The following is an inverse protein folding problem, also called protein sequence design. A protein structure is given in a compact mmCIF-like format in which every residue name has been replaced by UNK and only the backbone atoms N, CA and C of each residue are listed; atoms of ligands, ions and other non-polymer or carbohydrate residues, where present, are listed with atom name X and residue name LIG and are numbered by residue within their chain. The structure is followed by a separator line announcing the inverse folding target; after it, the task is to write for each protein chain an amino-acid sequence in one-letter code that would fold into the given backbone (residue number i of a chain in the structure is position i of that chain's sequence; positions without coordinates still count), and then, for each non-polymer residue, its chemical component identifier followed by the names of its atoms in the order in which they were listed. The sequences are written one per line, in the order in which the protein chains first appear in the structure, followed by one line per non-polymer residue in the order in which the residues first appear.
data_IF_814123262538
#
_entry.id   IF_814123262538
#
_cell.length_a   1.000
_cell.length_b   1.000
_cell.length_c   1.000
_cell.angle_alpha   90.00
_cell.angle_beta   90.00
_cell.angle_gamma   90.00
#
_symmetry.space_group_name_H-M   'P 1'
#
loop_
_entity.id
_entity.type
_entity.pdbx_description
1 polymer ?
#
# COMPACT_ATOMS: atom_id res chain seq x y z
N UNK A 1 -5.35 -26.77 -15.72
CA UNK A 1 -6.06 -25.50 -16.11
C UNK A 1 -6.23 -24.37 -14.64
N UNK A 2 -5.52 -23.16 -14.51
CA UNK A 2 -5.64 -22.48 -13.60
C UNK A 2 -7.26 -21.74 -13.85
N UNK A 3 -8.08 -21.91 -12.41
CA UNK A 3 -8.94 -21.53 -12.95
C UNK A 3 -8.95 -20.00 -12.77
N UNK A 4 -9.25 -19.47 -13.67
CA UNK A 4 -9.78 -18.05 -13.61
C UNK A 4 -11.04 -17.59 -12.95
N UNK A 5 -10.19 -17.46 -11.20
CA UNK A 5 -11.69 -17.21 -10.69
C UNK A 5 -12.61 -15.70 -10.77
N UNK A 6 -13.37 -15.92 -11.38
CA UNK A 6 -14.30 -14.91 -11.77
C UNK A 6 -15.17 -14.56 -10.20
N UNK A 7 -15.68 -13.28 -10.48
CA UNK A 7 -16.50 -12.93 -9.47
C UNK A 7 -17.69 -13.72 -9.81
N UNK A 8 -17.85 -14.50 -8.08
CA UNK A 8 -19.41 -14.93 -8.09
C UNK A 8 -20.30 -13.45 -7.87
N UNK A 9 -21.54 -13.36 -9.27
CA UNK A 9 -22.41 -12.41 -7.87
C UNK A 9 -23.24 -13.05 -7.20
N UNK A 10 -23.56 -12.83 -6.07
CA UNK A 10 -24.41 -13.49 -5.10
C UNK A 10 -26.25 -12.23 -5.14
N UNK A 11 -26.89 -13.15 -4.42
CA UNK A 11 -28.18 -12.79 -4.38
C UNK A 11 -28.33 -11.42 -3.77
N UNK A 12 -27.36 -11.29 -2.40
CA UNK A 12 -27.41 -9.82 -1.62
C UNK A 12 -26.69 -9.05 -2.38
N UNK A 13 -26.78 -8.20 -2.22
CA UNK A 13 -26.13 -6.58 -2.10
C UNK A 13 -24.67 -6.59 -1.26
N UNK A 14 -23.88 -5.62 -1.93
CA UNK A 14 -22.47 -5.19 -1.11
C UNK A 14 -22.62 -5.07 0.75
N UNK A 15 -23.71 -4.05 0.27
CA UNK A 15 -24.21 -3.43 1.64
C UNK A 15 -24.70 -4.59 3.08
N UNK A 16 -25.39 -5.26 2.45
CA UNK A 16 -25.93 -6.20 3.10
C UNK A 16 -24.89 -7.28 3.73
N UNK A 17 -24.45 -7.52 2.93
CA UNK A 17 -23.25 -8.94 2.94
C UNK A 17 -22.43 -8.01 4.31
N UNK A 18 -22.35 -6.67 3.77
CA UNK A 18 -20.88 -5.89 4.66
C UNK A 18 -21.90 -5.77 6.23
N UNK A 19 -23.03 -5.54 6.17
CA UNK A 19 -23.89 -5.22 7.47
C UNK A 19 -23.40 -7.01 8.09
N UNK A 20 -23.65 -7.75 7.26
CA UNK A 20 -24.08 -9.31 8.14
C UNK A 20 -22.82 -9.63 8.64
N UNK A 21 -21.58 -9.31 7.70
CA UNK A 21 -20.25 -9.67 8.13
C UNK A 21 -19.95 -8.52 9.75
N UNK A 22 -20.34 -7.82 9.53
CA UNK A 22 -19.88 -6.93 10.53
C UNK A 22 -20.76 -7.64 12.16
N UNK A 23 -21.96 -7.86 11.64
CA UNK A 23 -22.94 -8.55 12.83
C UNK A 23 -22.10 -9.90 13.51
N UNK A 24 -21.56 -10.69 12.60
CA UNK A 24 -20.73 -11.40 12.60
C UNK A 24 -19.86 -11.68 13.58
N UNK A 25 -19.32 -10.20 13.32
CA UNK A 25 -17.85 -9.66 14.08
C UNK A 25 -18.04 -9.65 15.50
N UNK A 26 -19.00 -8.46 15.48
CA UNK A 26 -19.62 -8.08 17.08
C UNK A 26 -19.92 -9.31 17.81
N UNK A 27 -20.99 -10.25 16.72
CA UNK A 27 -21.38 -11.98 18.07
C UNK A 27 -19.98 -12.82 18.27
N UNK A 28 -19.18 -12.84 17.84
CA UNK A 28 -17.82 -13.69 17.51
C UNK A 28 -16.36 -12.89 18.07
N UNK A 29 -16.22 -11.59 18.25
CA UNK A 29 -15.26 -11.61 19.46
C UNK A 29 -15.78 -10.32 20.64
N UNK A 30 -14.82 -10.74 21.22
CA UNK A 30 -14.79 -9.61 22.76
C UNK A 30 -14.59 -8.26 22.12
N UNK A 31 -13.68 -8.03 21.48
CA UNK A 31 -13.85 -6.58 21.37
C UNK A 31 -13.64 -6.59 19.54
N UNK A 32 -14.25 -5.66 19.29
CA UNK A 32 -14.23 -4.96 18.15
C UNK A 32 -13.83 -2.97 17.91
N UNK A 33 -12.80 -3.45 17.20
CA UNK A 33 -11.84 -2.01 16.93
C UNK A 33 -12.10 -1.78 15.69
N UNK A 34 -11.79 -0.59 15.19
CA UNK A 34 -12.15 -0.24 13.78
C UNK A 34 -10.81 0.74 13.61
N UNK A 35 -9.90 -0.06 12.62
CA UNK A 35 -8.49 1.40 12.16
C UNK A 35 -9.34 2.08 10.98
N UNK A 36 -8.99 3.06 12.16
CA UNK A 36 -9.43 4.35 11.12
C UNK A 36 -8.36 5.30 10.51
N UNK A 37 -8.31 5.45 9.27
CA UNK A 37 -7.38 6.24 8.52
C UNK A 37 -7.73 7.59 8.23
N UNK A 38 -9.26 8.25 8.26
CA UNK A 38 -9.40 9.03 7.83
C UNK A 38 -9.73 9.16 6.27
N UNK A 39 -9.34 8.26 5.91
CA UNK A 39 -9.80 7.76 4.20
C UNK A 39 -11.33 7.46 4.25
N UNK A 40 -11.74 7.65 3.02
CA UNK A 40 -13.70 6.91 2.91
C UNK A 40 -13.70 5.75 2.76
N UNK A 41 -12.33 5.00 2.79
CA UNK A 41 -12.89 3.27 3.74
C UNK A 41 -12.97 3.13 4.42
N UNK A 42 -11.91 3.60 5.33
CA UNK A 42 -12.73 3.23 7.28
C UNK A 42 -13.64 4.49 7.56
N UNK A 43 -13.92 5.51 6.32
CA UNK A 43 -15.23 6.16 7.19
C UNK A 43 -16.58 5.04 7.33
N UNK A 44 -16.70 4.45 5.90
CA UNK A 44 -17.75 3.55 5.47
C UNK A 44 -17.81 2.76 6.95
N UNK A 45 -16.21 1.68 7.09
CA UNK A 45 -16.20 0.87 7.91
C UNK A 45 -17.03 1.69 9.37
N UNK A 46 -15.97 2.26 9.88
CA UNK A 46 -16.80 3.02 11.23
C UNK A 46 -18.33 2.97 10.83
N UNK A 47 -18.89 3.91 10.11
CA UNK A 47 -20.37 4.20 10.28
C UNK A 47 -21.18 2.70 10.03
N UNK A 48 -20.83 1.63 9.56
CA UNK A 48 -21.50 0.33 9.71
C UNK A 48 -21.06 -0.62 10.83
N UNK A 49 -19.63 0.25 11.22
CA UNK A 49 -19.72 -0.26 12.53
C UNK A 49 -20.92 0.23 13.76
N UNK A 50 -20.80 1.41 13.36
CA UNK A 50 -22.14 1.97 14.55
C UNK A 50 -23.26 2.28 14.65
N UNK A 51 -23.68 1.85 13.68
CA UNK A 51 -25.30 0.87 12.82
C UNK A 51 -25.20 -0.29 13.79
N UNK A 52 -24.74 -1.47 13.29
CA UNK A 52 -24.33 -2.81 14.31
C UNK A 52 -24.33 -2.59 15.63
N UNK A 53 -23.17 -1.75 16.50
CA UNK A 53 -22.95 -1.79 17.44
C UNK A 53 -24.05 -1.05 18.40
N UNK A 54 -24.80 0.24 17.48
CA UNK A 54 -26.04 0.10 18.29
C UNK A 54 -27.82 -0.50 17.66
N UNK A 55 -27.18 -1.69 16.97
CA UNK A 55 -27.99 -2.70 17.20
C UNK A 55 -28.11 -3.72 18.26
N UNK A 56 -27.14 -4.22 19.03
CA UNK A 56 -26.44 -4.57 19.17
C UNK A 56 -26.33 -4.18 20.92
N UNK A 57 -26.25 -2.56 21.26
CA UNK A 57 -26.30 -2.27 22.61
C UNK A 57 -24.26 -2.16 22.70
N UNK A 58 -23.52 -1.81 21.70
CA UNK A 58 -22.42 -1.81 22.34
C UNK A 58 -21.58 -0.88 21.58
N UNK A 59 -22.30 0.40 21.97
CA UNK A 59 -21.70 1.49 21.87
C UNK A 59 -20.88 2.02 23.25
N UNK A 60 -19.76 3.18 22.87
CA UNK A 60 -19.52 3.80 21.41
C UNK A 60 -18.48 2.82 21.01
N UNK A 61 -18.49 2.40 19.64
CA UNK A 61 -17.18 1.81 19.01
C UNK A 61 -16.30 2.88 19.21
N UNK A 62 -15.25 1.67 19.25
CA UNK A 62 -13.97 2.05 19.21
C UNK A 62 -12.80 1.87 17.85
N UNK A 63 -12.05 3.25 17.74
CA UNK A 63 -11.93 3.55 16.46
C UNK A 63 -10.38 3.64 17.00
N UNK A 64 -9.20 3.32 16.32
CA UNK A 64 -7.71 3.65 16.50
C UNK A 64 -7.56 4.55 14.52
N UNK A 65 -6.81 5.56 15.92
CA UNK A 65 -6.04 6.31 14.41
C UNK A 65 -4.91 6.00 14.53
N UNK A 66 -3.67 5.82 13.89
CA UNK A 66 -2.58 6.33 14.23
C UNK A 66 -1.98 7.31 13.23
N UNK A 67 -1.71 8.47 13.67
CA UNK A 67 -1.08 9.75 13.29
C UNK A 67 0.63 9.78 12.80
N UNK A 68 0.48 9.89 11.51
CA UNK A 68 1.66 9.52 10.31
C UNK A 68 2.12 11.05 10.52
N UNK A 69 2.17 12.19 11.28
CA UNK A 69 2.72 13.62 11.69
C UNK A 69 2.13 14.24 10.63
N UNK A 70 2.55 13.61 9.38
CA UNK A 70 2.73 14.51 7.74
C UNK A 70 1.49 14.17 7.35
N UNK A 71 0.27 14.47 7.93
CA UNK A 71 -1.19 14.36 7.49
C UNK A 71 -1.73 15.63 6.90
N UNK A 72 -2.64 15.32 6.31
CA UNK A 72 -2.79 16.79 5.32
C UNK A 72 -3.76 17.24 6.45
N UNK A 73 -3.95 18.83 6.81
CA UNK A 73 -4.85 19.48 7.32
C UNK A 73 -6.12 19.21 7.72
N UNK A 74 -6.77 19.21 6.17
CA UNK A 74 -8.12 18.50 5.99
C UNK A 74 -8.87 17.09 6.60
N UNK A 75 -7.47 16.40 6.21
CA UNK A 75 -7.29 14.68 7.05
C UNK A 75 -7.93 15.14 8.33
N UNK A 76 -6.71 15.94 9.19
CA UNK A 76 -6.75 15.98 10.59
C UNK A 76 -7.81 16.44 11.11
N UNK A 77 -8.80 17.79 10.61
CA UNK A 77 -9.87 18.49 10.75
C UNK A 77 -10.99 17.51 10.54
N UNK A 78 -10.96 16.66 9.97
CA UNK A 78 -11.73 15.63 9.46
C UNK A 78 -11.96 14.27 10.90
N UNK A 79 -10.61 13.68 11.36
CA UNK A 79 -10.35 13.08 12.26
C UNK A 79 -10.62 13.79 13.86
N UNK A 80 -10.73 15.01 13.99
CA UNK A 80 -11.16 15.79 15.22
C UNK A 80 -12.38 16.02 15.34
N UNK A 81 -13.50 16.09 14.25
CA UNK A 81 -14.59 15.81 13.65
C UNK A 81 -15.39 14.45 14.05
N UNK A 82 -14.51 13.61 14.00
CA UNK A 82 -14.83 12.06 14.59
C UNK A 82 -14.68 11.84 15.80
N UNK A 83 -13.37 12.35 16.26
CA UNK A 83 -13.24 11.95 17.64
C UNK A 83 -14.32 12.73 18.75
N UNK A 84 -15.24 13.40 18.10
CA UNK A 84 -16.54 14.32 18.95
C UNK A 84 -17.46 13.61 18.78
N UNK A 85 -17.48 12.48 17.80
CA UNK A 85 -19.12 11.86 17.85
C UNK A 85 -19.51 11.03 18.74
N UNK A 86 -20.55 11.24 19.07
CA UNK A 86 -20.98 10.78 20.23
C UNK A 86 -21.15 9.11 20.41
N UNK A 87 -20.77 8.36 19.17
CA UNK A 87 -21.46 6.98 19.41
C UNK A 87 -19.32 6.59 19.38
N UNK A 88 -19.04 7.63 19.17
CA UNK A 88 -17.46 6.78 18.93
C UNK A 88 -16.27 7.18 19.48
N UNK A 89 -15.71 6.24 20.18
CA UNK A 89 -14.34 6.40 20.89
C UNK A 89 -12.83 6.10 20.51
N UNK A 90 -12.45 7.39 19.93
CA UNK A 90 -11.82 7.47 19.26
C UNK A 90 -10.11 7.47 19.94
N UNK A 91 -9.21 6.51 19.60
CA UNK A 91 -7.71 6.05 20.34
C UNK A 91 -7.04 7.01 19.18
N UNK A 92 -6.34 7.99 19.64
CA UNK A 92 -5.73 8.95 18.67
C UNK A 92 -4.21 8.65 19.14
N UNK A 93 -3.49 8.15 18.26
CA UNK A 93 -2.21 7.42 18.60
C UNK A 93 -0.88 8.61 17.94
N UNK A 94 -0.06 9.37 18.53
CA UNK A 94 1.04 10.11 18.23
C UNK A 94 2.34 9.08 18.72
N UNK A 95 2.82 8.22 18.21
CA UNK A 95 3.79 7.65 18.62
C UNK A 95 4.51 7.50 17.48
N UNK A 96 5.94 7.31 17.71
CA UNK A 96 7.49 7.16 16.73
C UNK A 96 7.19 6.12 16.11
N UNK A 97 6.57 5.93 15.23
CA UNK A 97 6.14 4.85 14.37
C UNK A 97 7.55 4.83 13.25
N UNK A 98 7.67 3.74 13.26
CA UNK A 98 8.67 3.77 11.93
C UNK A 98 8.16 3.78 10.45
N UNK A 99 8.35 4.23 9.82
CA UNK A 99 8.31 4.57 8.23
C UNK A 99 9.14 4.22 7.59
N UNK A 100 8.83 3.72 6.23
CA UNK A 100 10.01 3.54 5.18
C UNK A 100 9.45 5.15 4.79
N UNK A 101 11.23 5.45 4.80
CA UNK A 101 11.44 6.51 3.58
C UNK A 101 11.85 5.53 1.89
N UNK A 102 10.89 6.44 1.01
CA UNK A 102 11.42 5.80 -0.40
C UNK A 102 11.80 7.10 -1.12
N UNK A 103 12.29 7.92 -0.72
CA UNK A 103 13.01 9.11 -1.08
C UNK A 103 14.49 9.15 -0.76
N UNK A 104 15.28 8.43 -0.03
CA UNK A 104 16.60 8.23 0.75
C UNK A 104 16.91 7.23 1.18
N UNK A 105 18.16 6.43 0.00
CA UNK A 105 18.54 5.85 0.39
C UNK A 105 19.30 5.71 1.91
N UNK A 106 20.45 7.01 1.78
CA UNK A 106 21.28 7.04 3.74
C UNK A 106 20.16 6.81 4.66
N UNK A 107 19.13 7.57 4.37
CA UNK A 107 17.76 7.18 5.65
C UNK A 107 16.71 6.43 5.01
N UNK A 108 16.93 5.24 5.08
CA UNK A 108 15.83 4.04 4.46
C UNK A 108 14.66 4.05 5.08
N UNK A 109 14.75 5.22 6.70
CA UNK A 109 13.39 4.92 7.65
C UNK A 109 13.65 6.23 7.99
N UNK A 110 12.43 6.65 8.46
CA UNK A 110 12.14 8.11 9.26
C UNK A 110 10.80 7.62 10.45
N UNK A 111 10.37 8.17 11.47
CA UNK A 111 9.84 7.83 12.07
C UNK A 111 8.59 8.97 13.01
N UNK A 112 7.71 8.72 12.67
CA UNK A 112 6.61 9.91 12.93
C UNK A 112 6.99 10.20 14.23
N UNK A 113 6.40 11.42 15.19
CA UNK A 113 6.78 12.09 16.22
C UNK A 113 7.68 12.20 16.64
N UNK A 114 9.30 11.69 15.73
CA UNK A 114 10.45 11.70 16.82
C UNK A 114 10.86 12.93 17.50
N UNK A 115 10.67 12.29 18.80
CA UNK A 115 10.96 12.91 19.99
C UNK A 115 12.50 14.06 19.97
N UNK A 116 13.55 13.41 19.50
CA UNK A 116 14.87 13.91 18.99
C UNK A 116 14.89 14.53 17.78
N UNK A 117 13.72 14.59 17.07
CA UNK A 117 13.56 15.74 16.33
C UNK A 117 12.44 16.60 15.75
N UNK A 118 11.90 16.93 17.62
CA UNK A 118 10.75 17.42 18.02
C UNK A 118 10.72 18.83 17.00
N UNK A 119 11.51 19.77 16.71
CA UNK A 119 12.14 20.87 16.16
C UNK A 119 11.65 21.21 15.04
N UNK A 120 11.88 19.92 14.41
CA UNK A 120 11.36 19.44 12.81
C UNK A 120 10.02 19.28 12.52
N UNK A 121 8.98 19.07 13.37
CA UNK A 121 7.88 18.37 13.56
C UNK A 121 7.39 19.12 12.54
N UNK A 122 6.12 18.73 11.57
CA UNK A 122 5.89 19.57 10.27
C UNK A 122 3.93 19.96 10.86
N UNK A 123 3.78 19.66 12.16
CA UNK A 123 2.34 20.35 12.71
C UNK A 123 2.65 20.23 14.40
N UNK A 124 2.11 20.88 15.27
CA UNK A 124 1.89 20.60 16.51
C UNK A 124 1.34 19.39 16.94
N UNK A 125 1.83 18.22 18.23
CA UNK A 125 0.94 17.76 18.37
C UNK A 125 -0.74 17.91 19.04
N UNK A 126 -1.43 16.79 18.36
CA UNK A 126 -2.69 17.18 19.30
C UNK A 126 -2.54 16.87 20.99
N UNK A 127 -3.20 17.62 21.41
CA UNK A 127 -3.30 18.00 22.82
C UNK A 127 -3.60 16.60 23.52
N UNK A 128 -5.21 15.83 22.61
CA UNK A 128 -5.81 14.72 23.42
C UNK A 128 -5.53 13.88 22.79
N UNK A 129 -4.24 13.65 22.57
CA UNK A 129 -3.84 12.43 21.91
C UNK A 129 -2.99 11.51 22.78
N UNK A 130 -2.83 9.85 22.71
CA UNK A 130 -1.76 8.97 22.95
C UNK A 130 -0.15 9.14 22.77
N UNK A 131 0.22 9.90 23.50
CA UNK A 131 1.93 10.01 22.87
C UNK A 131 2.81 8.94 23.35
N UNK A 132 2.00 7.91 24.64
CA UNK A 132 3.00 7.31 25.35
C UNK A 132 2.31 5.65 25.09
N UNK A 133 2.60 4.58 25.45
CA UNK A 133 1.80 3.66 25.80
C UNK A 133 2.61 2.29 25.85
N UNK A 134 2.41 1.38 27.33
CA UNK A 134 3.38 0.41 27.74
C UNK A 134 3.56 -0.48 26.80
N UNK A 135 3.37 -0.68 25.91
CA UNK A 135 3.21 -1.60 24.70
C UNK A 135 3.88 -1.32 23.48
N UNK A 136 4.13 0.21 23.63
CA UNK A 136 5.23 0.71 22.19
C UNK A 136 6.39 0.66 22.75
N UNK A 137 7.45 0.54 21.81
CA UNK A 137 8.76 0.43 21.66
C UNK A 137 9.01 1.09 19.65
N UNK A 138 9.80 2.31 20.15
CA UNK A 138 10.44 3.17 19.13
C UNK A 138 10.39 2.49 18.12
N UNK A 139 10.26 2.83 16.90
CA UNK A 139 10.38 1.59 16.04
C UNK A 139 9.21 0.57 15.19
N UNK A 140 8.67 0.66 16.22
CA UNK A 140 6.98 -0.30 15.69
C UNK A 140 6.55 0.35 14.40
N UNK A 141 6.12 -0.85 13.72
CA UNK A 141 4.80 -0.13 12.29
C UNK A 141 3.63 -0.15 13.21
N UNK A 142 2.84 0.63 12.51
CA UNK A 142 1.68 0.60 13.35
C UNK A 142 0.58 -0.87 12.87
N UNK A 143 0.95 -1.33 12.12
CA UNK A 143 0.44 -2.99 12.11
C UNK A 143 0.91 -3.90 13.23
N UNK A 144 2.72 -3.71 13.71
CA UNK A 144 2.67 -4.52 14.68
C UNK A 144 2.36 -4.05 15.84
N UNK A 145 2.17 -2.64 16.10
CA UNK A 145 1.77 -2.53 17.36
C UNK A 145 0.36 -2.62 17.67
N UNK A 146 -0.44 -2.39 16.66
CA UNK A 146 -2.34 -3.10 16.63
C UNK A 146 -1.79 -4.30 17.26
N UNK A 147 -1.43 -5.37 16.72
CA UNK A 147 -1.48 -6.87 17.22
C UNK A 147 -0.70 -6.99 18.58
N UNK A 148 0.18 -6.11 18.92
CA UNK A 148 0.72 -5.84 20.51
C UNK A 148 0.31 -5.41 21.43
N UNK A 149 -0.33 -4.36 20.70
CA UNK A 149 -1.69 -3.61 21.77
C UNK A 149 -3.15 -4.59 22.34
N UNK A 150 -3.06 -5.48 21.64
CA UNK A 150 -4.08 -6.61 21.91
C UNK A 150 -3.83 -7.21 23.40
N UNK A 151 -4.75 -7.65 24.03
CA UNK A 151 -4.66 -7.70 25.73
C UNK A 151 -5.60 -9.41 25.23
N UNK A 152 -4.66 -10.19 25.44
CA UNK A 152 -5.20 -11.45 25.43
C UNK A 152 -6.02 -11.69 26.50
N UNK A 153 -5.96 -11.20 27.99
CA UNK A 153 -6.51 -11.21 29.39
C UNK A 153 -7.81 -10.82 29.13
N UNK A 154 -7.76 -9.74 28.13
CA UNK A 154 -9.61 -9.08 27.47
C UNK A 154 -10.46 -10.26 26.67
N UNK A 155 -10.01 -11.14 26.20
CA UNK A 155 -10.56 -11.97 25.23
C UNK A 155 -9.93 -12.07 23.62
N UNK A 156 -10.44 -12.13 22.93
CA UNK A 156 -10.39 -12.22 21.42
C UNK A 156 -9.97 -10.35 20.94
N UNK A 157 -9.82 -10.07 20.20
CA UNK A 157 -9.84 -9.09 19.60
C UNK A 157 -9.34 -8.86 18.03
N UNK A 158 -10.77 -8.14 16.94
CA UNK A 158 -10.19 -7.96 15.79
C UNK A 158 -9.95 -6.18 15.71
N UNK A 159 -9.30 -6.25 15.09
CA UNK A 159 -9.36 -5.13 14.16
C UNK A 159 -9.50 -5.00 12.71
N UNK A 160 -10.70 -4.36 12.64
CA UNK A 160 -11.88 -3.80 11.44
C UNK A 160 -11.07 -2.75 10.56
N UNK A 161 -10.95 -3.15 8.91
CA UNK A 161 -10.21 -2.30 8.17
C UNK A 161 -11.11 -2.26 7.33
N UNK A 162 -10.82 -0.52 5.89
CA UNK A 162 -11.65 -0.83 4.63
C UNK A 162 -10.60 -1.30 3.50
N UNK A 163 -9.85 -2.62 3.64
CA UNK A 163 -9.40 -2.81 2.61
C UNK A 163 -9.86 -3.14 1.72
N UNK A 164 -10.10 -2.90 0.44
CA UNK A 164 -10.37 -3.68 -1.03
C UNK A 164 -9.65 -4.35 -1.53
N UNK A 165 -10.29 -5.59 -2.05
CA UNK A 165 -9.70 -6.31 -3.38
C UNK A 165 -9.57 -5.16 -4.92
N UNK A 166 -10.47 -4.40 -4.76
CA UNK A 166 -10.33 -3.56 -6.15
C UNK A 166 -9.08 -2.87 -6.05
N UNK A 167 -8.36 -2.50 -4.73
CA UNK A 167 -7.32 -1.50 -5.14
C UNK A 167 -5.95 -2.41 -5.12
N UNK A 168 -5.70 -2.97 -5.50
CA UNK A 168 -4.19 -3.79 -5.96
C UNK A 168 -4.74 -5.97 -5.76
N UNK A 169 -3.68 -5.51 -7.31
CA UNK A 169 -3.86 -7.46 -6.70
C UNK A 169 -3.39 -8.11 -5.94
N UNK A 170 -2.51 -7.27 -4.93
CA UNK A 170 -2.33 -7.94 -3.88
C UNK A 170 -3.62 -7.72 -2.94
N UNK A 171 -4.09 -7.19 -2.70
CA UNK A 171 -4.62 -7.16 -1.38
C UNK A 171 -6.12 -8.32 -1.98
N UNK A 172 -5.83 -8.47 -3.24
CA UNK A 172 -7.14 -8.98 -4.26
C UNK A 172 -6.30 -11.06 -4.13
N UNK A 173 -5.00 -10.83 -3.76
CA UNK A 173 -4.45 -12.00 -3.73
C UNK A 173 -4.67 -12.95 -1.98
N UNK A 174 -4.75 -12.00 -1.23
CA UNK A 174 -4.70 -12.15 -0.24
C UNK A 174 -5.97 -12.23 0.65
N UNK A 175 -7.14 -12.18 0.32
CA UNK A 175 -8.58 -12.52 0.28
C UNK A 175 -8.69 -13.76 -0.66
N UNK A 176 -8.42 -14.00 -2.20
CA UNK A 176 -8.74 -15.16 -2.78
C UNK A 176 -8.23 -16.31 -2.48
N UNK A 177 -7.44 -16.36 -1.58
CA UNK A 177 -5.99 -17.29 -0.75
C UNK A 177 -7.20 -18.20 0.16
N UNK A 178 -7.83 -17.44 0.60
CA UNK A 178 -8.82 -17.95 2.04
C UNK A 178 -9.62 -18.66 1.20
N UNK A 179 -10.44 -19.96 2.09
CA UNK A 179 -11.03 -20.74 1.80
C UNK A 179 -12.75 -20.55 2.20
N UNK A 180 -12.48 -20.33 3.47
CA UNK A 180 -13.88 -20.00 4.40
C UNK A 180 -13.30 -18.58 5.26
N UNK A 181 -14.26 -17.90 5.55
CA UNK A 181 -14.22 -16.18 6.18
C UNK A 181 -12.88 -15.86 5.85
N UNK A 182 -13.08 -15.71 4.23
CA UNK A 182 -12.50 -14.92 3.30
C UNK A 182 -11.57 -13.18 3.56
N UNK A 183 -12.43 -12.78 4.35
CA UNK A 183 -11.97 -11.18 4.78
C UNK A 183 -11.65 -11.44 6.40
N UNK A 184 -11.56 -12.49 7.12
CA UNK A 184 -11.23 -12.46 8.60
C UNK A 184 -9.51 -13.63 8.33
N UNK A 185 -8.62 -12.79 8.52
CA UNK A 185 -7.01 -13.62 9.01
C UNK A 185 -7.20 -13.10 10.46
N UNK A 186 -6.89 -14.93 11.10
CA UNK A 186 -7.31 -14.92 12.31
C UNK A 186 -5.27 -15.41 13.08
N UNK A 187 -4.75 -14.45 14.03
CA UNK A 187 -3.36 -14.73 14.53
C UNK A 187 -3.82 -15.23 16.16
N UNK A 188 -4.60 -16.24 16.76
CA UNK A 188 -4.63 -16.20 17.65
C UNK A 188 -5.83 -16.19 18.62
N UNK A 189 -5.46 -14.77 19.49
CA UNK A 189 -6.34 -13.53 20.47
C UNK A 189 -6.68 -12.64 19.44
N UNK A 190 -5.98 -12.36 18.66
CA UNK A 190 -5.97 -10.87 17.49
C UNK A 190 -6.29 -11.55 16.41
N UNK A 191 -7.32 -10.85 15.50
CA UNK A 191 -7.36 -11.20 14.25
C UNK A 191 -7.95 -9.79 13.15
N UNK A 192 -7.72 -10.03 12.03
CA UNK A 192 -7.87 -8.38 10.68
C UNK A 192 -9.07 -9.12 10.23
N UNK A 193 -10.03 -8.00 10.34
CA UNK A 193 -11.20 -8.26 9.64
C UNK A 193 -11.55 -7.45 8.24
N UNK A 194 -11.72 -7.19 7.08
CA UNK A 194 -12.13 -6.91 5.91
C UNK A 194 -13.38 -6.63 5.16
N UNK A 195 -14.84 -6.42 5.69
CA UNK A 195 -16.12 -6.81 5.92
C UNK A 195 -16.52 -5.97 4.44
N UNK A 196 -15.73 -5.29 4.06
CA UNK A 196 -16.05 -3.87 2.57
C UNK A 196 -15.48 -5.04 1.36
N UNK A 197 -14.35 -5.85 1.75
CA UNK A 197 -13.28 -6.59 0.76
C UNK A 197 -13.77 -6.69 -0.52
N UNK A 198 -15.12 -6.65 -0.90
CA UNK A 198 -16.02 -6.84 -2.18
C UNK A 198 -16.37 -5.90 -2.73
N UNK A 199 -16.41 -3.95 -2.18
CA UNK A 199 -16.77 -3.24 -2.47
C UNK A 199 -16.19 -2.50 -3.14
N UNK A 200 -16.66 -1.73 -5.00
CA UNK A 200 -16.00 -0.93 -5.55
C UNK A 200 -16.01 0.40 -4.85
N UNK A 201 -15.04 1.43 -5.56
CA UNK A 201 -15.09 2.94 -5.23
C UNK A 201 -16.57 3.52 -5.31
N UNK A 202 -17.28 3.08 -6.01
CA UNK A 202 -18.66 4.13 -6.40
C UNK A 202 -19.03 3.01 -5.39
N UNK A 203 -19.10 1.94 -4.85
CA UNK A 203 -19.99 1.61 -3.54
C UNK A 203 -19.95 2.37 -2.29
N UNK A 204 -18.39 2.74 -2.28
CA UNK A 204 -18.39 3.26 -0.95
C UNK A 204 -19.11 4.89 -1.12
N UNK A 205 -18.59 5.32 -2.29
CA UNK A 205 -18.88 7.24 -2.28
C UNK A 205 -20.66 6.67 -2.62
N UNK A 206 -21.35 6.39 -3.31
CA UNK A 206 -22.97 5.97 -2.74
C UNK A 206 -23.19 5.94 -1.81
N UNK A 207 -22.51 4.87 -0.59
CA UNK A 207 -22.92 5.12 0.90
C UNK A 207 -22.96 6.00 1.08
N UNK A 208 -21.57 6.82 1.19
CA UNK A 208 -21.64 8.34 1.84
C UNK A 208 -22.63 9.14 1.64
N UNK A 209 -22.61 8.94 0.50
CA UNK A 209 -23.72 9.81 0.04
C UNK A 209 -25.49 9.51 0.61
N UNK A 210 -26.02 8.40 0.60
CA UNK A 210 -27.27 8.10 0.66
C UNK A 210 -27.35 7.96 2.35
N UNK A 211 -26.28 7.91 3.07
CA UNK A 211 -26.47 7.91 4.48
C UNK A 211 -26.02 9.20 5.60
N UNK A 212 -25.76 10.34 4.05
CA UNK A 212 -25.42 11.72 4.73
C UNK A 212 -24.37 11.58 5.43
N UNK A 213 -23.31 10.74 5.68
CA UNK A 213 -21.98 10.54 6.16
C UNK A 213 -20.99 11.79 5.59
N UNK A 214 -20.69 12.58 6.95
CA UNK A 214 -19.52 12.71 6.89
C UNK A 214 -18.78 12.33 6.26
N UNK A 215 -17.50 13.26 5.69
CA UNK A 215 -16.46 12.22 5.48
C UNK A 215 -15.17 13.54 4.64
N UNK A 216 -14.02 12.89 4.95
CA UNK A 216 -12.80 13.78 4.87
C UNK A 216 -12.70 14.60 2.93
N UNK A 217 -12.26 16.16 3.29
CA UNK A 217 -12.79 16.87 2.46
C UNK A 217 -11.30 17.36 1.80
N UNK A 218 -10.02 16.38 1.78
CA UNK A 218 -9.36 16.37 1.04
C UNK A 218 -9.38 16.04 -0.35
N UNK A 219 -10.82 14.80 -0.35
CA UNK A 219 -10.77 14.31 -1.50
C UNK A 219 -11.34 15.50 -2.81
N UNK A 220 -12.07 16.53 -2.18
CA UNK A 220 -12.95 17.52 -2.53
C UNK A 220 -11.13 18.31 -3.33
N UNK A 221 -10.28 18.91 -2.19
CA UNK A 221 -9.63 19.11 -2.90
C UNK A 221 -8.49 18.92 -3.50
N UNK A 222 -8.49 17.60 -4.26
CA UNK A 222 -7.61 16.96 -5.04
C UNK A 222 -8.16 16.71 -6.65
N UNK A 223 -9.65 16.86 -6.23
CA UNK A 223 -10.71 16.57 -7.14
C UNK A 223 -10.91 17.52 -7.88
N UNK A 224 -10.30 19.08 -7.38
CA UNK A 224 -10.22 20.34 -8.00
C UNK A 224 -9.09 20.55 -8.88
N UNK A 225 -7.75 19.53 -8.57
CA UNK A 225 -6.56 20.16 -8.83
C UNK A 225 -6.86 19.59 -10.84
N UNK A 226 -6.68 20.24 -12.01
CA UNK A 226 -6.38 20.24 -13.17
C UNK A 226 -5.75 18.91 -13.43
N UNK A 227 -4.86 18.31 -12.34
CA UNK A 227 -4.09 17.58 -12.27
C UNK A 227 -4.79 15.94 -12.34
N UNK A 228 -5.83 15.54 -11.79
CA UNK A 228 -6.16 14.33 -11.45
C UNK A 228 -6.35 13.60 -12.25
N UNK A 229 -5.42 12.19 -11.61
CA UNK A 229 -5.01 11.10 -11.88
C UNK A 229 -5.89 10.64 -11.10
N UNK A 230 -7.01 10.12 -11.98
CA UNK A 230 -7.75 9.38 -10.75
C UNK A 230 -7.58 8.98 -9.74
N UNK A 231 -6.87 7.49 -9.92
CA UNK A 231 -5.48 6.72 -8.66
C UNK A 231 -5.38 7.84 -7.82
N UNK A 232 -4.77 8.87 -7.91
CA UNK A 232 -3.85 9.83 -7.03
C UNK A 232 -4.94 10.28 -6.40
N UNK A 233 -5.92 10.89 -7.03
CA UNK A 233 -7.38 11.85 -5.98
C UNK A 233 -8.16 10.92 -5.31
N UNK A 234 -8.13 9.18 -5.74
CA UNK A 234 -8.56 8.03 -4.72
C UNK A 234 -8.19 8.21 -3.19
N UNK A 235 -7.07 8.70 -2.83
CA UNK A 235 -6.25 8.44 -1.52
C UNK A 235 -5.96 9.76 -0.87
N UNK A 236 -5.83 9.75 0.71
CA UNK A 236 -5.43 10.98 1.34
C UNK A 236 -4.62 10.85 1.84
N UNK A 237 -3.79 9.30 1.85
CA UNK A 237 -2.42 8.82 2.73
C UNK A 237 -1.34 9.95 2.03
N UNK A 238 -0.28 10.37 3.39
CA UNK A 238 0.77 10.93 3.23
C UNK A 238 1.73 10.05 2.15
N UNK A 239 2.06 10.56 1.35
CA UNK A 239 2.88 9.88 0.18
C UNK A 239 4.64 9.88 0.48
N UNK A 240 5.00 10.10 1.46
CA UNK A 240 5.82 9.48 2.12
C UNK A 240 6.42 8.37 2.73
N UNK A 241 5.68 7.33 3.11
CA UNK A 241 5.77 6.12 3.54
C UNK A 241 5.70 5.37 2.39
N UNK A 242 4.95 3.92 2.33
CA UNK A 242 4.44 3.43 1.55
C UNK A 242 4.10 3.70 0.15
N UNK A 243 3.85 4.36 0.00
CA UNK A 243 2.81 4.75 -1.01
C UNK A 243 3.81 5.74 -2.21
N UNK A 244 3.43 5.57 -3.67
CA UNK A 244 3.96 5.98 -5.00
C UNK A 244 4.36 7.43 -4.57
N UNK A 245 5.63 7.93 -4.73
CA UNK A 245 6.01 9.07 -4.99
C UNK A 245 5.29 9.70 -5.88
N UNK A 246 4.96 9.13 -6.45
CA UNK A 246 3.72 9.88 -6.96
C UNK A 246 2.86 11.16 -7.44
N UNK A 247 2.50 11.25 -5.87
CA UNK A 247 1.28 11.56 -5.20
C UNK A 247 2.48 13.05 -4.14
N UNK A 248 3.90 12.85 -4.57
CA UNK A 248 4.17 14.51 -3.67
C UNK A 248 4.00 15.44 -4.26
N UNK A 249 3.87 16.04 -5.69
CA UNK A 249 3.34 16.75 -6.57
C UNK A 249 2.32 17.13 -6.39
N UNK A 250 1.33 16.37 -6.00
CA UNK A 250 0.02 16.76 -5.71
C UNK A 250 -0.06 17.56 -4.29
N UNK A 251 0.72 16.87 -3.27
CA UNK A 251 1.21 16.91 -1.96
C UNK A 251 1.60 18.62 -2.16
N UNK A 252 2.51 18.73 -2.58
CA UNK A 252 3.36 20.14 -2.95
C UNK A 252 2.52 21.08 -3.14
N UNK A 253 1.58 20.69 -4.36
CA UNK A 253 0.19 21.62 -4.70
C UNK A 253 -0.84 22.13 -3.89
N UNK A 254 -1.42 21.27 -3.55
CA UNK A 254 -2.31 21.68 -2.79
C UNK A 254 -1.96 21.77 -1.49
N UNK A 255 -1.41 21.45 -0.54
CA UNK A 255 -0.52 21.75 0.91
C UNK A 255 0.99 22.05 0.86
N UNK A 256 0.68 23.33 0.58
CA UNK A 256 2.72 24.02 0.19
C UNK A 256 2.95 24.23 1.21
N UNK A 257 2.53 24.74 2.78
CA UNK A 257 2.97 25.40 4.17
C UNK A 257 3.23 23.76 4.57
N UNK A 258 2.89 22.88 4.39
CA UNK A 258 3.32 21.71 4.72
C UNK A 258 4.03 21.01 4.35
N UNK A 259 4.70 21.14 2.84
CA UNK A 259 5.45 20.82 1.63
C UNK A 259 6.61 21.30 2.38
N UNK A 260 6.68 22.34 2.36
CA UNK A 260 7.70 23.03 2.51
C UNK A 260 8.21 22.67 4.15
N UNK A 261 7.51 21.97 5.00
CA UNK A 261 7.97 21.52 6.48
C UNK A 261 8.73 20.34 6.12
N UNK A 262 8.18 19.23 5.36
CA UNK A 262 8.39 18.28 5.15
C UNK A 262 9.93 17.88 4.04
N UNK A 263 10.20 18.72 3.67
CA UNK A 263 11.78 19.42 2.94
C UNK A 263 12.77 19.19 4.14
N UNK A 264 12.65 19.72 5.29
CA UNK A 264 13.59 19.59 6.29
C UNK A 264 13.29 18.27 7.34
N UNK A 265 12.41 17.90 7.22
CA UNK A 265 11.46 16.24 7.93
C UNK A 265 12.00 15.22 7.77
N UNK A 266 11.97 15.00 6.19
CA UNK A 266 12.55 13.54 5.54
C UNK A 266 13.13 13.69 4.92
N UNK A 267 14.34 13.30 4.84
CA UNK A 267 15.79 13.24 4.02
C UNK A 267 14.81 12.60 2.83
N UNK A 268 16.08 13.23 1.17
CA UNK A 268 16.17 13.38 -0.15
C UNK A 268 14.73 14.13 -0.56
N UNK A 269 13.22 14.18 0.09
CA UNK A 269 12.08 14.36 -0.46
C UNK A 269 12.10 15.32 -1.64
N UNK A 270 12.63 16.66 -1.49
CA UNK A 270 13.14 17.80 -2.58
C UNK A 270 13.69 16.82 -3.88
N UNK A 271 14.48 15.84 -3.93
CA UNK A 271 15.11 15.09 -4.65
C UNK A 271 13.71 14.44 -5.37
N UNK A 272 13.13 13.76 -5.21
CA UNK A 272 12.18 12.68 -4.82
C UNK A 272 10.95 13.64 -5.57
N UNK A 273 10.33 14.61 -5.11
CA UNK A 273 9.85 15.72 -5.61
C UNK A 273 10.31 16.07 -7.37
N UNK A 274 11.28 16.85 -7.27
CA UNK A 274 11.72 16.81 -8.65
C UNK A 274 11.57 15.75 -9.71
N UNK A 275 11.84 14.90 -9.18
CA UNK A 275 12.05 13.73 -10.73
C UNK A 275 10.26 12.84 -10.51
N UNK A 276 9.59 12.91 -9.56
CA UNK A 276 8.25 12.45 -9.08
C UNK A 276 7.42 12.08 -10.66
N UNK A 277 7.67 13.24 -11.55
CA UNK A 277 7.00 13.23 -12.80
C UNK A 277 7.38 12.70 -13.93
N UNK A 278 9.05 12.34 -13.42
CA UNK A 278 10.02 12.16 -14.66
C UNK A 278 9.91 10.55 -15.21
N UNK A 279 11.04 10.28 -16.15
CA UNK A 279 11.06 8.56 -16.37
C UNK A 279 11.39 8.18 -15.25
N UNK A 280 12.06 8.11 -14.37
CA UNK A 280 12.67 7.83 -13.07
C UNK A 280 11.97 7.31 -12.48
N UNK A 281 10.79 7.82 -12.36
CA UNK A 281 9.09 7.04 -11.60
C UNK A 281 8.33 6.53 -12.52
N UNK A 282 8.54 6.25 -13.47
CA UNK A 282 7.77 5.34 -14.48
C UNK A 282 6.49 6.34 -15.39
N UNK A 283 6.76 8.01 -15.05
CA UNK A 283 5.71 8.51 -16.24
C UNK A 283 6.69 8.82 -17.50
N UNK A 284 6.94 7.45 -18.25
CA UNK A 284 7.21 7.57 -20.28
C UNK A 284 8.20 6.34 -19.91
N UNK A 285 8.71 6.14 -21.49
CA UNK A 285 9.70 5.08 -21.72
C UNK A 285 10.84 5.48 -21.47
N UNK A 286 11.87 4.32 -20.73
CA UNK A 286 13.26 4.72 -20.98
C UNK A 286 13.55 5.47 -22.34
N UNK A 287 14.37 6.42 -23.05
CA UNK A 287 15.27 6.55 -24.19
C UNK A 287 16.80 6.02 -23.84
N UNK A 288 17.03 5.74 -24.41
CA UNK A 288 18.31 4.64 -24.65
C UNK A 288 18.94 5.67 -25.87
N UNK A 289 20.25 5.67 -26.04
CA UNK A 289 20.98 6.36 -27.38
C UNK A 289 20.95 5.27 -28.17
N UNK A 290 20.16 5.67 -29.65
CA UNK A 290 20.35 4.92 -30.91
C UNK A 290 21.20 3.97 -31.34
N UNK A 291 22.80 4.12 -30.79
CA UNK A 291 23.55 3.50 -31.67
C UNK A 291 23.84 2.35 -30.46
N UNK A 292 23.29 2.28 -29.26
CA UNK A 292 23.22 1.38 -27.91
C UNK A 292 22.56 0.21 -28.11
N UNK A 293 22.48 -1.18 -27.96
CA UNK A 293 22.08 -2.10 -27.34
C UNK A 293 21.34 -1.62 -26.13
N UNK A 294 20.12 -2.47 -25.75
CA UNK A 294 19.84 -2.44 -23.87
C UNK A 294 20.97 -3.01 -23.27
N UNK A 295 21.26 -3.70 -23.85
CA UNK A 295 22.88 -4.37 -22.58
C UNK A 295 23.47 -3.59 -22.49
N UNK A 296 24.13 -2.86 -23.88
CA UNK A 296 25.33 -2.08 -23.85
C UNK A 296 24.69 -0.50 -23.17
N UNK A 297 23.30 -0.26 -22.80
CA UNK A 297 23.35 1.20 -22.33
C UNK A 297 22.89 0.60 -20.78
N UNK A 298 22.79 -0.66 -20.39
CA UNK A 298 22.52 -1.15 -18.80
C UNK A 298 23.82 -0.83 -18.51
N UNK A 299 25.28 -1.28 -19.04
CA UNK A 299 26.09 -0.85 -18.48
C UNK A 299 26.70 0.44 -18.36
N UNK A 300 26.38 0.71 -19.68
CA UNK A 300 26.14 2.56 -19.27
C UNK A 300 25.72 3.18 -17.78
N UNK A 301 24.76 3.04 -17.64
CA UNK A 301 23.92 3.09 -16.65
C UNK A 301 24.29 3.00 -15.12
N UNK A 302 24.77 1.65 -15.00
CA UNK A 302 25.22 1.07 -13.94
C UNK A 302 26.83 2.00 -13.71
N UNK A 303 27.77 2.30 -14.51
CA UNK A 303 28.74 3.00 -14.65
C UNK A 303 28.39 4.77 -14.15
N UNK A 304 27.48 5.61 -14.34
CA UNK A 304 27.03 6.65 -13.32
C UNK A 304 27.09 6.17 -11.93
N UNK A 305 26.53 5.26 -11.86
CA UNK A 305 26.67 5.15 -9.69
C UNK A 305 28.20 4.32 -9.78
N UNK A 306 28.48 4.84 -8.10
CA UNK A 306 29.53 5.21 -7.95
C UNK A 306 29.71 4.17 -6.00
N UNK A 307 30.23 4.10 -5.63
CA UNK A 307 30.61 3.54 -4.22
C UNK A 307 29.49 2.46 -3.45
N UNK A 308 28.80 2.49 -2.57
CA UNK A 308 27.88 2.11 -2.18
C UNK A 308 26.72 1.40 -3.06
N UNK A 309 26.35 2.75 -3.77
CA UNK A 309 25.11 2.44 -4.74
C UNK A 309 25.47 1.61 -5.65
N UNK A 310 26.40 1.73 -6.45
CA UNK A 310 27.24 0.68 -7.52
C UNK A 310 26.69 -0.34 -7.31
N UNK A 311 27.33 -0.80 -6.08
CA UNK A 311 27.40 -2.53 -5.54
C UNK A 311 25.88 -2.17 -5.65
N UNK A 312 24.92 -2.08 -5.00
CA UNK A 312 23.22 -2.45 -4.74
C UNK A 312 22.80 -2.69 -5.77
N UNK A 313 23.26 -1.46 -7.34
CA UNK A 313 22.40 -1.55 -8.22
C UNK A 313 23.29 -2.69 -8.80
N UNK A 314 24.43 -2.96 -9.11
CA UNK A 314 25.36 -4.06 -9.67
C UNK A 314 23.96 -5.73 -8.86
N UNK A 315 24.09 -6.06 -7.25
CA UNK A 315 23.80 -6.87 -6.65
C UNK A 315 22.22 -7.23 -7.10
N UNK A 316 21.47 -6.29 -7.32
CA UNK A 316 20.10 -6.24 -7.67
C UNK A 316 19.82 -6.61 -9.17
N UNK A 317 20.20 -6.15 -10.11
CA UNK A 317 20.97 -6.66 -11.36
C UNK A 317 20.99 -8.37 -11.52
N UNK A 318 22.55 -8.69 -11.10
CA UNK A 318 22.95 -10.28 -11.24
C UNK A 318 21.81 -11.18 -10.51
N UNK A 319 21.09 -10.68 -9.22
CA UNK A 319 19.85 -11.26 -8.32
C UNK A 319 19.01 -11.25 -10.14
N UNK A 320 18.48 -10.80 -10.84
CA UNK A 320 17.27 -10.92 -11.59
C UNK A 320 17.99 -11.55 -12.48
N UNK A 321 19.19 -11.59 -13.36
CA UNK A 321 20.26 -12.21 -14.45
C UNK A 321 20.34 -13.68 -13.74
N UNK A 322 20.72 -13.98 -12.27
CA UNK A 322 20.44 -15.21 -11.80
C UNK A 322 19.24 -15.85 -11.93
N UNK A 323 17.62 -15.39 -11.49
CA UNK A 323 16.66 -16.02 -11.53
C UNK A 323 16.10 -16.13 -12.81
N UNK A 324 16.72 -15.69 -13.80
CA UNK A 324 16.25 -15.91 -15.27
C UNK A 324 17.44 -17.19 -15.88
N UNK A 325 18.27 -17.02 -15.63
CA UNK A 325 19.53 -18.73 -15.58
C UNK A 325 18.69 -19.77 -15.12
N UNK A 326 18.31 -19.49 -13.87
CA UNK A 326 17.81 -20.50 -12.99
C UNK A 326 16.55 -21.11 -13.56
N UNK A 327 15.25 -20.36 -14.28
CA UNK A 327 14.60 -20.90 -14.76
C UNK A 327 14.28 -20.96 -16.42
N UNK A 328 14.95 -19.90 -17.39
CA UNK A 328 14.36 -19.86 -18.55
C UNK A 328 15.57 -20.60 -19.37
N UNK A 329 15.49 -21.06 -20.80
CA UNK A 329 16.47 -22.19 -21.24
C UNK A 329 17.23 -20.94 -22.41
N UNK A 330 16.36 -19.95 -22.51
CA UNK A 330 17.19 -18.98 -23.84
C UNK A 330 17.86 -17.83 -22.66
N UNK A 331 18.82 -17.13 -23.53
CA UNK A 331 19.90 -15.80 -23.52
C UNK A 331 18.62 -15.10 -22.47
N UNK A 332 18.73 -13.83 -21.89
CA UNK A 332 18.02 -12.90 -21.91
C UNK A 332 18.16 -11.92 -23.08
N UNK A 333 16.68 -11.86 -23.78
CA UNK A 333 16.25 -10.97 -25.33
C UNK A 333 16.78 -9.22 -24.64
N UNK A 334 17.06 -8.31 -25.61
CA UNK A 334 17.85 -7.26 -25.73
C UNK A 334 16.34 -6.12 -25.18
N UNK A 335 15.30 -6.31 -26.13
CA UNK A 335 13.68 -5.69 -25.78
C UNK A 335 12.65 -6.56 -25.65
N UNK A 336 12.49 -7.81 -26.23
CA UNK A 336 11.11 -8.87 -25.17
C UNK A 336 11.21 -9.24 -24.15
N UNK A 337 10.92 -8.52 -23.23
CA UNK A 337 10.64 -9.70 -22.36
C UNK A 337 10.12 -11.22 -22.09
N UNK A 338 10.78 -11.99 -21.56
CA UNK A 338 10.47 -13.20 -21.26
C UNK A 338 9.40 -13.46 -21.15
N UNK A 339 8.30 -14.12 -21.61
CA UNK A 339 7.16 -15.08 -20.72
C UNK A 339 6.96 -15.71 -19.77
N UNK A 340 8.30 -16.73 -19.64
CA UNK A 340 8.85 -17.04 -18.33
C UNK A 340 8.70 -16.27 -17.13
N UNK A 341 9.78 -15.52 -16.95
CA UNK A 341 10.61 -14.38 -16.65
C UNK A 341 10.68 -13.25 -16.05
N UNK A 342 9.45 -12.50 -17.40
CA UNK A 342 9.48 -11.05 -17.33
C UNK A 342 10.94 -10.35 -17.56
N UNK A 343 11.97 -10.81 -17.78
CA UNK A 343 13.21 -10.37 -17.67
C UNK A 343 13.49 -9.81 -19.00
N UNK A 344 14.03 -9.11 -19.43
CA UNK A 344 14.60 -8.70 -20.89
C UNK A 344 15.43 -7.51 -20.40
N UNK A 345 16.70 -7.12 -20.98
CA UNK A 345 17.92 -5.99 -20.89
C UNK A 345 16.88 -4.94 -20.58
N UNK A 346 16.11 -4.47 -21.70
CA UNK A 346 15.11 -3.47 -21.18
C UNK A 346 14.81 -2.95 -20.30
N UNK A 347 14.04 -3.99 -19.59
CA UNK A 347 13.44 -3.95 -18.44
C UNK A 347 14.52 -4.04 -17.15
N UNK A 348 15.76 -4.44 -17.37
CA UNK A 348 17.01 -4.53 -16.83
C UNK A 348 17.36 -2.61 -16.39
N UNK A 349 17.01 -2.02 -17.39
CA UNK A 349 17.46 -0.71 -17.74
C UNK A 349 16.41 0.17 -16.80
N UNK A 350 15.15 -0.27 -16.93
CA UNK A 350 14.39 0.45 -16.60
C UNK A 350 14.62 0.68 -14.80
N UNK A 351 15.10 -0.85 -14.13
CA UNK A 351 15.73 -1.19 -12.71
C UNK A 351 16.88 -0.66 -12.61
N UNK A 352 17.89 -0.32 -13.06
CA UNK A 352 19.07 -0.03 -13.07
C UNK A 352 18.69 2.06 -13.06
N UNK A 353 17.97 2.47 -14.01
CA UNK A 353 17.50 3.99 -13.71
C UNK A 353 16.77 4.19 -12.77
N UNK A 354 15.93 3.30 -12.11
CA UNK A 354 15.17 3.87 -10.82
C UNK A 354 16.22 3.45 -9.27
N UNK A 355 17.04 2.98 -9.75
CA UNK A 355 17.85 2.75 -8.30
C UNK A 355 17.17 1.93 -7.40
N UNK A 356 16.75 0.87 -8.06
CA UNK A 356 15.72 0.02 -6.69
C UNK A 356 16.81 -0.63 -5.94
N UNK A 357 17.41 0.14 -5.16
CA UNK A 357 18.30 -0.66 -3.93
C UNK A 357 17.60 -1.17 -3.23
N UNK A 358 16.53 -1.42 -3.18
CA UNK A 358 15.68 -2.16 -2.45
C UNK A 358 15.10 -3.94 -3.29
N UNK A 359 15.20 -3.78 -4.07
CA UNK A 359 15.21 -4.70 -5.17
C UNK A 359 13.34 -5.52 -5.11
N UNK A 360 12.57 -4.37 -5.22
CA UNK A 360 11.19 -5.01 -4.97
C UNK A 360 10.43 -4.83 -6.40
N UNK A 361 11.27 -4.14 -7.13
CA UNK A 361 10.87 -4.62 -8.42
C UNK A 361 10.71 -6.15 -9.11
N UNK A 362 9.11 -6.53 -9.43
CA UNK A 362 9.33 -7.43 -10.04
C UNK A 362 8.73 -7.44 -11.03
N UNK A 363 8.94 -8.81 -11.98
CA UNK A 363 8.85 -8.28 -13.36
C UNK A 363 7.35 -9.04 -14.19
N UNK A 364 6.36 -9.37 -12.76
CA UNK A 364 5.59 -9.83 -13.27
C UNK A 364 4.30 -9.12 -14.27
N UNK A 365 4.56 -7.77 -14.38
CA UNK A 365 3.73 -7.14 -15.45
C UNK A 365 4.12 -7.53 -16.72
N UNK A 366 5.64 -7.26 -17.03
CA UNK A 366 6.27 -7.66 -18.30
C UNK A 366 5.75 -8.75 -18.61
N UNK A 367 6.27 -10.10 -17.38
CA UNK A 367 5.52 -11.23 -17.68
C UNK A 367 3.91 -11.33 -18.29
N UNK A 368 3.29 -10.91 -17.44
CA UNK A 368 1.69 -10.97 -18.35
C UNK A 368 1.82 -10.49 -19.16
N UNK A 369 2.35 -9.33 -19.48
CA UNK A 369 2.36 -8.47 -20.86
C UNK A 369 2.61 -9.52 -21.92
N UNK A 370 4.34 -10.32 -21.90
CA UNK A 370 4.87 -11.08 -22.60
C UNK A 370 3.41 -12.73 -23.16
N UNK A 371 3.10 -13.12 -22.03
CA UNK A 371 2.59 -14.22 -21.86
C UNK A 371 1.25 -13.86 -22.68
N UNK A 372 0.30 -12.51 -22.33
CA UNK A 372 -0.72 -12.16 -23.57
C UNK A 372 -0.50 -11.74 -24.65
N UNK A 373 0.28 -11.39 -25.32
CA UNK A 373 0.83 -11.27 -26.49
C UNK A 373 1.24 -12.41 -27.46
N UNK A 374 1.49 -13.83 -26.51
CA UNK A 374 1.96 -14.49 -27.35
C UNK A 374 0.26 -15.99 -27.14
N UNK A 375 -0.22 -15.09 -26.72
CA UNK A 375 -1.58 -16.02 -26.00
C UNK A 375 -1.48 -17.52 -25.75
N UNK A 376 -0.56 -17.24 -24.30
CA UNK A 376 -0.40 -18.51 -24.03
C UNK A 376 -0.19 -18.07 -22.24
N UNK A 377 -0.65 -19.40 -21.31
CA UNK A 377 -0.98 -19.75 -20.14
C UNK A 377 0.53 -19.84 -19.43
N UNK A 378 1.04 -19.83 -17.91
CA UNK A 378 1.69 -19.76 -17.50
C UNK A 378 2.33 -21.38 -17.46
N UNK A 379 1.58 -22.88 -17.88
CA UNK A 379 1.99 -23.83 -17.85
C UNK A 379 2.79 -24.10 -19.44
N UNK A 380 2.06 -23.05 -20.50
CA UNK A 380 2.92 -23.12 -21.62
C UNK A 380 4.03 -22.25 -21.76
N UNK A 381 4.26 -21.45 -20.93
CA UNK A 381 5.29 -20.37 -20.91
C UNK A 381 6.07 -21.46 -20.51
N UNK A 382 6.13 -22.10 -19.38
CA UNK A 382 7.02 -22.86 -18.47
C UNK A 382 7.93 -24.11 -19.76
N UNK A 383 6.65 -24.90 -20.23
CA UNK A 383 6.96 -25.85 -21.43
C UNK A 383 7.87 -25.26 -22.03
N UNK A 384 7.34 -24.11 -23.06
CA UNK A 384 8.28 -23.82 -24.17
C UNK A 384 9.63 -23.03 -23.79
N UNK A 385 9.63 -21.81 -22.61
CA UNK A 385 10.45 -21.13 -22.02
C UNK A 385 11.18 -21.61 -21.07
N UNK A 386 11.20 -22.30 -20.03
CA UNK A 386 11.71 -23.20 -19.32
C UNK A 386 12.94 -24.27 -19.05
N UNK A 387 14.04 -24.37 -18.75
CA UNK A 387 15.03 -25.00 -18.93
C UNK A 387 14.81 -26.30 -18.51
N UNK A 388 15.09 -27.24 -18.91
CA UNK A 388 14.76 -28.75 -18.13
C UNK A 388 14.82 -29.05 -16.77
N UNK A 389 16.07 -28.28 -15.59
CA UNK A 389 15.71 -28.62 -14.07
C UNK A 389 14.55 -27.84 -13.89
N UNK A 390 14.49 -27.05 -14.53
CA UNK A 390 12.88 -26.12 -14.08
C UNK A 390 11.64 -26.35 -13.99
N UNK A 391 11.45 -26.98 -15.61
CA UNK A 391 10.18 -28.01 -15.75
C UNK A 391 10.04 -28.99 -14.92
N UNK A 392 11.16 -29.65 -14.56
CA UNK A 392 11.26 -30.73 -13.65
C UNK A 392 10.86 -30.34 -12.41
N UNK A 393 11.31 -29.69 -11.31
CA UNK A 393 11.02 -28.44 -10.88
C UNK A 393 9.19 -28.37 -10.39
N UNK A 394 8.43 -27.46 -11.61
CA UNK A 394 7.48 -27.04 -11.59
C UNK A 394 6.50 -28.03 -11.85
N UNK A 395 6.55 -28.76 -12.51
CA UNK A 395 5.53 -30.41 -12.84
C UNK A 395 5.89 -31.42 -12.03
N UNK A 396 6.29 -31.15 -10.75
CA UNK A 396 6.39 -32.33 -10.11
C UNK A 396 5.82 -31.89 -8.89
N UNK A 397 5.21 -30.63 -8.84
CA UNK A 397 4.11 -29.87 -7.38
C UNK A 397 2.51 -29.96 -8.24
#
# INVERSE_FOLDING_TARGET
MSKIRKKDYQESNVLEAALDRMRYLYDSFDNVEIGFSGGKDSTVVLNLAIKVAREKNKLPVIANFYDEEAIHPTTIEYVERVSQHPDVKLNWFCLEFKHRNASSNEEPYWYTWDKDKKDLWVRDMPENCINEHPKFVKGLSFQQFTSFRADKAKGTTVDVTGVRTQESLRRFQAVAQKVNDNYISRYGHFSIAHPIYDWSSQDVWKLVHEWDIDYNKTYDIFNKTELSNKFLTQRVCPPFGEEPLRGLWIYAECFPDLWHKMLNRVEGVATAWRYANTELYGVGGIQKPDELSWKEYLSYIVDTYSGKEKKFVVENINRYITLHKDRAKDSIADIDANPLTGISYRWLCKIAHKGDFKGRQLPDNERAAAMKRLDINQDDAVTLYGNEKYKKQYFKK
#
